data_IF_443076328156
#
_entry.id   IF_443076328156
#
_cell.length_a   1.000
_cell.length_b   1.000
_cell.length_c   1.000
_cell.angle_alpha   90.00
_cell.angle_beta   90.00
_cell.angle_gamma   90.00
#
_symmetry.space_group_name_H-M   'P 1'
#
loop_
_entity.id
_entity.type
_entity.pdbx_description
1 polymer ?
#
# COMPACT_ATOMS: atom_id res chain seq x y z
N UNK A 1 7.73 -5.47 61.67
CA UNK A 1 6.79 -7.27 62.05
C UNK A 1 6.82 -7.48 59.99
N UNK A 2 7.72 -8.81 59.65
CA UNK A 2 7.05 -9.37 58.76
C UNK A 2 6.03 -10.34 58.78
N UNK A 3 5.08 -9.83 57.64
CA UNK A 3 3.91 -10.73 57.87
C UNK A 3 4.06 -11.60 56.73
N UNK A 4 4.44 -13.03 57.09
CA UNK A 4 4.62 -14.11 56.14
C UNK A 4 3.82 -14.82 55.41
N UNK A 5 2.67 -14.92 55.94
CA UNK A 5 1.44 -15.17 54.80
C UNK A 5 1.03 -13.71 53.67
N UNK A 6 0.95 -13.05 54.15
CA UNK A 6 1.21 -11.73 53.51
C UNK A 6 1.95 -11.76 52.11
N UNK A 7 3.44 -12.07 52.59
CA UNK A 7 4.63 -12.36 51.23
C UNK A 7 4.29 -13.53 50.33
N UNK A 8 3.66 -14.82 51.43
CA UNK A 8 2.97 -15.65 50.27
C UNK A 8 2.09 -15.33 48.71
N UNK A 9 0.80 -14.68 49.90
CA UNK A 9 -0.05 -14.28 48.84
C UNK A 9 0.23 -13.40 47.63
N UNK A 10 1.40 -12.32 47.85
CA UNK A 10 1.55 -11.63 47.30
C UNK A 10 2.81 -12.13 46.33
N UNK A 11 3.55 -13.25 46.68
CA UNK A 11 4.28 -14.30 45.68
C UNK A 11 2.95 -14.84 44.72
N UNK A 12 1.93 -15.53 45.41
CA UNK A 12 1.40 -16.49 44.55
C UNK A 12 0.38 -15.08 43.03
N UNK A 13 0.46 -13.92 43.91
CA UNK A 13 -0.37 -13.27 42.40
C UNK A 13 0.26 -12.98 41.69
N UNK A 14 1.91 -12.55 42.21
CA UNK A 14 3.07 -11.67 41.07
C UNK A 14 3.37 -13.25 40.17
N UNK A 15 3.09 -14.27 40.58
CA UNK A 15 3.56 -15.72 39.84
C UNK A 15 2.05 -16.00 38.80
N UNK A 16 0.83 -16.14 39.20
CA UNK A 16 -0.32 -16.12 38.53
C UNK A 16 0.17 -14.84 37.16
N UNK A 17 0.73 -13.74 37.65
CA UNK A 17 0.18 -12.69 36.43
C UNK A 17 1.51 -12.75 35.82
N UNK A 18 2.48 -12.95 36.06
CA UNK A 18 3.92 -13.65 35.10
C UNK A 18 3.70 -14.67 34.67
N UNK A 19 2.73 -15.66 34.97
CA UNK A 19 1.93 -17.04 33.92
C UNK A 19 0.72 -16.31 33.16
N UNK A 20 0.14 -15.34 33.15
CA UNK A 20 -0.31 -14.89 31.97
C UNK A 20 0.28 -14.20 30.98
N UNK A 21 1.18 -13.44 31.66
CA UNK A 21 1.86 -12.44 30.68
C UNK A 21 2.53 -13.24 30.12
N UNK A 22 3.47 -14.38 30.83
CA UNK A 22 4.43 -15.44 29.48
C UNK A 22 3.31 -16.02 28.50
N UNK A 23 1.58 -16.25 28.66
CA UNK A 23 1.09 -17.06 28.11
C UNK A 23 0.60 -16.62 26.68
N UNK A 24 0.18 -14.84 27.31
CA UNK A 24 -0.28 -14.08 25.60
C UNK A 24 1.11 -13.12 25.44
N UNK A 25 2.24 -13.23 26.02
CA UNK A 25 3.32 -12.56 25.14
C UNK A 25 4.50 -13.89 24.11
N UNK A 26 3.91 -14.59 24.43
CA UNK A 26 4.13 -15.89 23.54
C UNK A 26 2.86 -16.69 22.84
N UNK A 27 1.94 -16.29 23.09
CA UNK A 27 0.66 -16.67 22.13
C UNK A 27 -0.33 -15.77 21.84
N UNK A 28 -1.42 -16.04 20.79
CA UNK A 28 -0.81 -16.92 19.63
C UNK A 28 0.21 -16.33 18.67
N UNK A 29 0.62 -16.76 17.93
CA UNK A 29 1.75 -16.52 16.95
C UNK A 29 0.05 -15.60 15.42
N UNK A 30 0.92 -14.73 15.29
CA UNK A 30 0.07 -14.13 13.94
C UNK A 30 0.15 -14.61 12.78
N UNK A 31 -0.59 -15.44 12.26
CA UNK A 31 -0.50 -16.19 11.44
C UNK A 31 -1.06 -15.43 10.00
N UNK A 32 -0.17 -14.97 8.89
CA UNK A 32 -0.63 -14.10 7.43
C UNK A 32 -1.74 -14.48 6.84
N UNK A 33 -1.78 -15.75 6.48
CA UNK A 33 -2.62 -16.80 5.75
C UNK A 33 -2.94 -18.23 6.36
N UNK A 34 -4.33 -18.85 6.44
CA UNK A 34 -4.76 -20.26 6.92
C UNK A 34 -3.60 -20.88 6.31
N UNK A 35 -3.74 -22.20 7.13
CA UNK A 35 -2.43 -23.32 7.15
C UNK A 35 -1.71 -23.63 5.70
N UNK A 36 -3.09 -24.00 4.86
CA UNK A 36 -3.28 -24.60 3.50
C UNK A 36 -3.11 -23.43 2.70
N UNK A 37 -2.63 -22.20 2.74
CA UNK A 37 -3.05 -21.60 1.64
C UNK A 37 -1.72 -19.72 1.69
N UNK A 38 -1.53 -19.81 0.86
CA UNK A 38 -0.58 -18.32 0.90
C UNK A 38 -1.60 -17.43 0.75
N UNK A 39 -0.80 -16.17 0.67
CA UNK A 39 -1.05 -14.74 0.06
C UNK A 39 -0.39 -13.65 -0.70
N UNK A 40 -1.23 -12.68 -1.33
CA UNK A 40 -0.42 -12.01 -2.27
C UNK A 40 -0.98 -10.98 -1.70
N UNK A 41 -0.42 -9.95 -1.33
CA UNK A 41 -0.95 -8.57 -0.78
C UNK A 41 -0.64 -7.35 -1.51
N UNK A 42 -1.31 -6.86 -2.12
CA UNK A 42 -0.64 -5.43 -2.96
C UNK A 42 -0.86 -4.08 -2.31
N UNK A 43 -0.02 -3.73 -2.51
CA UNK A 43 -0.04 -2.63 -1.11
C UNK A 43 1.22 -1.36 -1.33
N UNK A 44 0.41 -0.64 -1.84
CA UNK A 44 1.56 0.72 -2.13
C UNK A 44 0.50 2.21 -2.29
N UNK A 45 1.30 3.26 -1.92
CA UNK A 45 0.72 4.67 -2.52
C UNK A 45 1.56 4.95 -3.62
N UNK A 46 0.98 6.03 -4.36
CA UNK A 46 0.76 6.07 -5.59
C UNK A 46 0.86 7.43 -6.18
N UNK A 47 1.12 8.80 -6.33
CA UNK A 47 0.62 9.69 -6.95
C UNK A 47 0.45 9.72 -8.42
N UNK A 48 -0.80 9.80 -9.16
CA UNK A 48 -1.06 10.21 -10.42
C UNK A 48 -0.54 11.23 -11.01
N UNK A 49 -0.13 11.12 -12.66
CA UNK A 49 0.58 12.23 -13.24
C UNK A 49 -0.33 13.33 -13.00
N UNK A 50 0.06 14.32 -12.87
CA UNK A 50 -0.88 15.62 -13.03
C UNK A 50 -2.36 15.44 -13.93
N UNK A 51 -3.89 15.71 -13.62
CA UNK A 51 -4.75 15.79 -14.82
C UNK A 51 -5.18 16.61 -15.82
N UNK A 52 -4.23 17.54 -15.64
CA UNK A 52 -4.31 18.32 -17.18
C UNK A 52 -3.20 19.28 -17.38
N UNK A 53 -3.14 19.78 -18.25
CA UNK A 53 -1.86 20.67 -19.15
C UNK A 53 -1.49 22.08 -18.14
N UNK A 54 -0.24 22.39 -18.32
CA UNK A 54 -0.15 23.71 -17.59
C UNK A 54 -0.69 24.95 -18.91
N UNK A 55 -1.65 25.51 -18.26
CA UNK A 55 -1.78 27.00 -18.40
C UNK A 55 -0.56 27.96 -18.39
N UNK A 56 -0.63 28.81 -19.51
CA UNK A 56 0.10 29.96 -19.34
C UNK A 56 -0.93 31.25 -19.16
N UNK A 57 -0.57 31.88 -18.14
CA UNK A 57 -1.40 33.26 -17.70
C UNK A 57 -1.14 34.38 -19.06
N UNK A 58 -2.45 34.63 -19.07
CA UNK A 58 -2.49 36.04 -19.88
C UNK A 58 -1.54 37.33 -19.30
N UNK A 59 -1.19 38.30 -19.92
CA UNK A 59 -0.46 39.59 -19.26
C UNK A 59 -1.12 40.59 -18.79
N UNK A 60 -2.66 40.48 -18.98
CA UNK A 60 -3.43 41.16 -18.21
C UNK A 60 -3.49 40.57 -16.56
N UNK A 61 -3.74 39.26 -16.80
CA UNK A 61 -4.05 38.59 -15.61
C UNK A 61 -2.77 38.98 -14.72
N UNK A 62 -1.50 38.56 -15.45
CA UNK A 62 0.22 38.96 -14.42
C UNK A 62 -0.16 40.36 -14.54
N UNK A 63 -0.75 41.56 -14.64
CA UNK A 63 -0.44 42.35 -14.44
C UNK A 63 -1.59 42.77 -13.05
N UNK A 64 -1.92 42.54 -13.03
CA UNK A 64 -3.47 42.31 -11.45
C UNK A 64 -2.65 41.92 -10.51
N UNK A 65 -1.42 40.82 -10.62
CA UNK A 65 -0.85 40.02 -9.64
C UNK A 65 0.30 41.66 -9.08
N UNK A 66 0.56 41.04 -8.19
CA UNK A 66 1.63 41.79 -7.28
C UNK A 66 3.05 41.45 -7.67
N UNK A 67 4.12 41.91 -8.13
CA UNK A 67 5.56 41.78 -8.69
C UNK A 67 6.09 40.51 -8.23
N UNK A 68 6.04 40.02 -7.14
CA UNK A 68 6.23 38.75 -6.58
C UNK A 68 5.79 37.53 -7.22
N UNK A 69 4.16 37.43 -7.33
CA UNK A 69 3.56 36.78 -7.31
C UNK A 69 3.13 36.29 -9.31
N UNK A 70 3.53 37.08 -9.92
CA UNK A 70 3.64 36.80 -11.38
C UNK A 70 4.05 35.61 -11.66
N UNK A 71 3.77 34.41 -11.79
CA UNK A 71 4.29 32.96 -12.29
C UNK A 71 3.37 33.14 -13.61
N UNK A 72 4.21 32.71 -14.71
CA UNK A 72 3.77 32.55 -15.90
C UNK A 72 2.77 31.22 -16.16
N UNK A 73 3.03 29.98 -15.88
CA UNK A 73 2.61 29.03 -15.40
C UNK A 73 1.93 28.69 -14.61
N UNK A 74 0.77 28.08 -14.71
CA UNK A 74 -0.50 27.76 -14.04
C UNK A 74 -0.53 25.95 -14.13
N UNK A 75 -0.01 25.14 -13.10
CA UNK A 75 -0.20 23.66 -13.31
C UNK A 75 -1.60 23.24 -12.26
N UNK A 76 -2.58 22.77 -13.11
CA UNK A 76 -3.44 22.14 -11.86
C UNK A 76 -2.79 21.51 -11.37
N UNK A 77 -3.52 21.19 -10.16
CA UNK A 77 -2.87 20.26 -8.86
C UNK A 77 -3.24 19.04 -8.57
N UNK A 78 -4.93 18.98 -9.35
CA UNK A 78 -5.76 17.58 -9.31
C UNK A 78 -4.49 16.19 -10.21
N UNK A 79 -4.62 15.39 -9.95
CA UNK A 79 -3.80 14.38 -10.22
C UNK A 79 -4.61 12.67 -11.16
N UNK A 80 -4.31 12.51 -11.77
CA UNK A 80 -5.25 11.40 -12.33
C UNK A 80 -5.66 10.28 -11.47
N UNK A 81 -6.47 9.47 -11.80
CA UNK A 81 -7.21 8.27 -11.23
C UNK A 81 -5.83 7.02 -11.33
N UNK A 82 -5.54 6.25 -10.82
CA UNK A 82 -4.68 5.01 -11.09
C UNK A 82 -5.75 3.78 -11.65
N UNK A 83 -5.18 3.39 -12.76
CA UNK A 83 -5.97 2.11 -13.41
C UNK A 83 -4.75 1.26 -13.03
N UNK A 84 -4.95 0.18 -11.81
CA UNK A 84 -3.89 -0.95 -11.52
C UNK A 84 -4.70 -2.47 -11.72
N UNK A 85 -3.87 -3.26 -12.02
CA UNK A 85 -4.20 -4.46 -12.27
C UNK A 85 -3.14 -5.27 -11.94
N UNK A 86 -3.70 -6.03 -11.19
CA UNK A 86 -3.48 -7.47 -11.15
C UNK A 86 -3.42 -8.90 -11.35
N UNK A 87 -2.45 -9.76 -12.07
CA UNK A 87 -2.98 -11.09 -12.77
C UNK A 87 -1.77 -11.72 -11.95
N UNK A 88 -2.36 -13.46 -11.74
CA UNK A 88 -2.12 -14.49 -11.23
C UNK A 88 -2.48 -15.28 -12.17
N UNK A 89 -1.50 -16.19 -12.62
CA UNK A 89 -1.49 -17.39 -13.63
C UNK A 89 -2.53 -17.25 -14.19
N UNK A 90 -2.34 -16.04 -15.68
CA UNK A 90 -3.32 -15.84 -16.20
C UNK A 90 -4.56 -15.46 -15.80
N UNK A 91 -5.12 -15.36 -14.43
CA UNK A 91 -6.16 -14.73 -14.27
C UNK A 91 -6.36 -13.76 -13.34
N UNK A 92 -7.02 -12.46 -14.00
CA UNK A 92 -7.01 -10.90 -13.48
C UNK A 92 -7.47 -11.28 -12.05
N UNK A 93 -6.90 -10.83 -10.62
CA UNK A 93 -7.74 -11.09 -9.38
C UNK A 93 -8.27 -9.61 -9.02
N UNK A 94 -7.55 -8.68 -9.42
CA UNK A 94 -7.82 -6.86 -9.14
C UNK A 94 -7.78 -6.39 -10.39
N UNK A 95 -8.59 -5.53 -10.89
CA UNK A 95 -8.68 -4.53 -11.87
C UNK A 95 -9.58 -3.18 -11.20
N UNK A 96 -9.26 -2.53 -10.93
CA UNK A 96 -9.63 -0.79 -10.36
C UNK A 96 -8.92 0.23 -10.33
N UNK A 97 -10.17 1.15 -10.45
CA UNK A 97 -9.39 2.80 -11.15
C UNK A 97 -9.36 3.51 -9.41
N UNK A 98 -8.47 3.67 -9.18
CA UNK A 98 -8.30 4.16 -7.78
C UNK A 98 -8.19 5.81 -7.74
N UNK A 99 -9.09 6.76 -7.39
CA UNK A 99 -9.29 8.30 -7.58
C UNK A 99 -8.24 8.39 -6.30
N UNK A 100 -7.54 9.51 -6.62
CA UNK A 100 -6.90 10.31 -6.47
C UNK A 100 -7.09 10.89 -4.77
N UNK A 101 -6.80 11.35 -3.51
CA UNK A 101 -7.51 10.89 -1.98
C UNK A 101 -7.40 12.82 -2.16
N UNK A 102 -8.57 13.36 -1.16
CA UNK A 102 -8.16 15.18 -0.55
C UNK A 102 -9.32 15.63 -1.38
N UNK A 103 -9.82 16.79 -0.23
CA UNK A 103 -10.86 17.09 -1.41
C UNK A 103 -10.42 18.17 -2.54
N UNK A 104 -9.21 18.57 -2.80
CA UNK A 104 -8.94 19.17 -4.26
C UNK A 104 -8.08 18.14 -4.89
N UNK A 105 -7.95 16.77 -4.68
CA UNK A 105 -7.82 15.47 -5.52
C UNK A 105 -6.14 15.37 -5.46
N UNK A 106 -5.72 16.11 -5.09
CA UNK A 106 -4.00 16.14 -5.26
C UNK A 106 -3.18 15.21 -4.34
N UNK A 107 -3.87 14.47 -3.35
CA UNK A 107 -3.35 13.59 -2.88
C UNK A 107 -2.54 11.92 -3.71
N UNK A 108 -1.74 12.03 -2.92
CA UNK A 108 -1.15 10.12 -3.73
C UNK A 108 -3.23 8.84 -3.80
N UNK A 109 -3.15 8.28 -4.19
CA UNK A 109 -4.01 6.98 -4.38
C UNK A 109 -3.24 6.13 -3.60
N UNK A 110 -3.64 5.72 -3.09
CA UNK A 110 -3.35 3.83 -2.17
C UNK A 110 -4.10 3.09 -2.38
N UNK A 111 -3.54 1.63 -2.14
CA UNK A 111 -4.27 0.27 -2.53
C UNK A 111 -3.54 -0.25 -1.26
N UNK A 112 -4.38 -1.47 -0.36
CA UNK A 112 -4.29 -2.35 0.27
C UNK A 112 -5.46 -3.59 0.19
N UNK A 113 -4.75 -4.32 -0.54
CA UNK A 113 -5.51 -5.75 -0.99
C UNK A 113 -4.88 -7.10 -0.44
N UNK A 114 -5.67 -8.07 0.03
CA UNK A 114 -4.52 -9.41 0.27
C UNK A 114 -5.88 -9.90 -0.90
N UNK A 115 -5.09 -11.09 -1.17
CA UNK A 115 -5.47 -12.28 -2.07
C UNK A 115 -5.15 -13.54 -1.67
N UNK A 116 -5.96 -14.36 -1.31
CA UNK A 116 -5.71 -15.82 -1.08
C UNK A 116 -5.53 -16.86 -2.33
N UNK A 117 -4.04 -17.75 -2.79
CA UNK A 117 -3.87 -18.10 -3.09
C UNK A 117 -3.57 -19.48 -2.77
N UNK A 118 -3.45 -20.47 -3.78
CA UNK A 118 -3.11 -21.81 -3.12
C UNK A 118 -1.58 -22.14 -3.13
N UNK A 119 -1.04 -23.14 -2.14
CA UNK A 119 0.83 -22.75 -2.09
C UNK A 119 1.11 -23.36 -3.59
N UNK A 120 2.34 -22.62 -4.10
CA UNK A 120 2.91 -23.59 -5.47
C UNK A 120 3.74 -22.40 -6.11
N UNK A 121 3.92 -22.41 -7.68
CA UNK A 121 4.88 -21.55 -8.14
C UNK A 121 3.51 -20.83 -9.45
N UNK A 122 3.69 -19.42 -8.53
CA UNK A 122 2.51 -18.64 -9.00
C UNK A 122 3.41 -17.24 -10.33
N UNK A 123 2.84 -17.32 -11.46
CA UNK A 123 3.10 -16.69 -12.51
C UNK A 123 2.33 -15.13 -11.99
N UNK A 124 3.37 -14.23 -11.69
CA UNK A 124 2.29 -12.76 -10.92
C UNK A 124 3.00 -11.55 -11.54
N UNK A 125 1.83 -11.26 -12.42
CA UNK A 125 1.80 -9.82 -13.34
C UNK A 125 1.37 -8.42 -12.88
N UNK A 126 1.82 -7.48 -12.66
CA UNK A 126 1.14 -6.21 -12.19
C UNK A 126 1.36 -5.10 -12.68
N UNK A 127 0.31 -4.68 -12.62
CA UNK A 127 0.32 -3.32 -14.45
C UNK A 127 -0.42 -1.94 -13.40
N UNK A 128 -0.09 -0.95 -13.94
CA UNK A 128 -0.19 0.41 -13.89
C UNK A 128 -0.11 1.14 -14.90
N UNK A 129 -1.32 1.60 -14.74
CA UNK A 129 -1.35 3.49 -15.45
C UNK A 129 -1.31 4.47 -14.41
N UNK A 130 -0.67 5.19 -14.58
CA UNK A 130 -0.71 6.84 -13.93
C UNK A 130 -0.88 7.93 -14.56
N UNK A 131 -0.83 7.98 -15.77
CA UNK A 131 -1.10 8.77 -17.34
C UNK A 131 -2.20 9.15 -17.54
N UNK A 132 -3.07 10.38 -18.28
CA UNK A 132 -3.95 10.54 -18.18
C UNK A 132 -4.28 9.52 -19.68
N UNK A 133 -3.50 8.74 -19.97
CA UNK A 133 -3.92 8.06 -21.48
C UNK A 133 -4.56 7.14 -21.24
N UNK A 134 -5.53 7.31 -22.31
CA UNK A 134 -7.08 6.10 -22.66
C UNK A 134 -6.98 4.49 -22.33
N UNK A 135 -5.53 4.38 -23.26
CA UNK A 135 -5.21 2.79 -23.00
C UNK A 135 -3.70 2.28 -22.83
N UNK A 136 -3.49 1.58 -22.62
CA UNK A 136 -2.08 0.72 -22.27
C UNK A 136 -2.36 1.26 -20.90
N UNK A 137 -0.62 0.72 -20.38
CA UNK A 137 -0.06 0.34 -18.75
C UNK A 137 1.16 1.62 -19.09
N UNK A 138 1.48 2.19 -17.71
CA UNK A 138 2.83 2.84 -18.09
C UNK A 138 3.76 2.29 -17.19
N UNK A 139 3.27 1.58 -16.17
CA UNK A 139 4.44 0.50 -15.69
C UNK A 139 3.78 -1.07 -15.99
N UNK A 140 4.82 -1.68 -15.95
CA UNK A 140 4.09 -3.59 -16.07
C UNK A 140 5.73 -3.79 -15.07
N UNK A 141 5.11 -5.08 -14.53
CA UNK A 141 6.14 -6.24 -13.19
C UNK A 141 5.98 -7.45 -13.73
N UNK A 142 6.36 -8.21 -13.79
CA UNK A 142 6.30 -9.38 -14.16
C UNK A 142 7.39 -10.58 -13.01
N UNK A 143 6.72 -11.46 -12.15
CA UNK A 143 7.87 -12.58 -11.39
C UNK A 143 7.35 -13.74 -11.36
N UNK A 144 7.82 -14.95 -11.19
CA UNK A 144 7.28 -16.23 -10.90
C UNK A 144 7.55 -16.25 -9.21
N UNK A 145 7.08 -16.80 -8.29
CA UNK A 145 7.35 -16.83 -7.13
C UNK A 145 6.89 -18.20 -6.72
N UNK A 146 7.60 -19.07 -5.82
CA UNK A 146 6.97 -19.93 -5.62
C UNK A 146 6.70 -19.91 -4.16
N UNK A 147 5.31 -20.42 -3.56
CA UNK A 147 4.71 -19.80 -2.02
C UNK A 147 4.69 -20.83 -1.65
N UNK A 148 5.25 -20.80 -0.41
CA UNK A 148 4.78 -21.85 0.87
C UNK A 148 3.33 -21.91 1.53
N UNK A 149 3.30 -22.64 2.18
CA UNK A 149 1.96 -22.36 3.07
C UNK A 149 2.39 -21.67 3.97
N UNK A 150 1.02 -20.37 4.34
CA UNK A 150 1.48 -19.29 5.50
C UNK A 150 2.12 -18.40 4.96
N UNK A 151 3.18 -18.37 3.30
CA UNK A 151 3.91 -17.68 3.09
C UNK A 151 2.90 -16.03 2.69
N UNK A 152 3.51 -15.04 2.72
CA UNK A 152 2.91 -13.77 2.45
C UNK A 152 3.91 -13.05 0.98
N UNK A 153 3.81 -13.33 0.09
CA UNK A 153 4.15 -12.07 -0.75
C UNK A 153 3.67 -10.76 -1.29
N UNK A 154 4.74 -9.77 -0.65
CA UNK A 154 3.78 -8.53 -0.81
C UNK A 154 4.29 -7.76 -2.23
N UNK A 155 3.47 -7.24 -3.17
CA UNK A 155 4.03 -6.46 -4.03
C UNK A 155 3.32 -4.92 -3.90
N UNK A 156 4.98 -4.59 -3.72
CA UNK A 156 4.80 -2.85 -3.51
C UNK A 156 5.11 -1.88 -4.76
N UNK A 157 4.51 -1.21 -5.14
CA UNK A 157 5.08 -0.09 -5.97
C UNK A 157 5.46 0.87 -5.59
N UNK A 158 7.06 1.40 -6.79
CA UNK A 158 8.22 2.28 -6.76
C UNK A 158 8.55 3.09 -7.47
N UNK A 159 7.95 4.41 -8.54
CA UNK A 159 8.53 4.43 -9.86
C UNK A 159 9.67 5.14 -9.54
N UNK A 160 10.38 5.48 -8.29
CA UNK A 160 11.96 5.50 -8.09
C UNK A 160 12.90 4.37 -8.47
N UNK A 161 12.40 3.55 -8.47
CA UNK A 161 13.41 1.66 -7.99
C UNK A 161 13.11 1.39 -9.37
N UNK A 162 12.03 1.89 -10.63
CA UNK A 162 11.51 1.04 -12.01
C UNK A 162 10.19 0.51 -12.18
N UNK A 163 9.71 0.51 -11.11
CA UNK A 163 8.25 0.17 -10.57
C UNK A 163 8.21 -0.66 -9.58
N UNK A 164 7.57 -2.02 -10.01
CA UNK A 164 6.97 -3.11 -9.41
C UNK A 164 8.18 -3.84 -8.44
N UNK A 165 7.85 -3.80 -7.03
CA UNK A 165 8.83 -5.03 -6.61
C UNK A 165 7.82 -5.83 -5.82
N UNK A 166 8.73 -7.29 -5.51
CA UNK A 166 8.10 -7.99 -5.23
C UNK A 166 8.91 -9.18 -4.25
N UNK A 167 8.55 -9.21 -2.80
CA UNK A 167 9.45 -9.68 -1.50
C UNK A 167 8.41 -10.33 -0.36
#
# INVERSE_FOLDING_TARGET
MIRPLALVGQGVTYAIFAAILGVFANGPAYAPAPPDQAQIVLSFTHGGKPAGECRERAADELAKLAPNMRRKLVCPRERVALLVELEVDGKILFRESLPPKGFAKDFPSNVHRRFVVAPGTHRIEARLRDSPRGEGFDYHGATEATLAPRQSLAVDFRAATGGFVFR
#
